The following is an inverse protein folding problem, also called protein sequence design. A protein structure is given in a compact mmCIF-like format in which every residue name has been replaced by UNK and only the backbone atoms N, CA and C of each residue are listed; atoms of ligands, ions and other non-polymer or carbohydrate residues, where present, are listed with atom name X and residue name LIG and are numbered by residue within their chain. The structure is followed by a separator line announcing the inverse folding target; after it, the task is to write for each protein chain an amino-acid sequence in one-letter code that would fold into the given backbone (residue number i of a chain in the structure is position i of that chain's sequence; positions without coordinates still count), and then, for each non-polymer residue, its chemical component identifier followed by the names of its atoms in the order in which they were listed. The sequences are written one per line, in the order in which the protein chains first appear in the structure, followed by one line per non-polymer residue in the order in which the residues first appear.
data_IF_172499028242
#
_entry.id   IF_172499028242
#
_cell.length_a   1.000
_cell.length_b   1.000
_cell.length_c   1.000
_cell.angle_alpha   90.00
_cell.angle_beta   90.00
_cell.angle_gamma   90.00
#
_symmetry.space_group_name_H-M   'P 1'
#
loop_
_entity.id
_entity.type
_entity.pdbx_description
1 polymer ?
#
# COMPACT_ATOMS: atom_id res chain seq x y z
N UNK A 1 -10.62 -22.70 -73.34
CA UNK A 1 -10.13 -22.04 -72.19
C UNK A 1 -9.70 -22.75 -70.84
N UNK A 2 -8.29 -22.26 -70.60
CA UNK A 2 -7.36 -22.88 -69.47
C UNK A 2 -7.67 -24.81 -68.87
N UNK A 3 -7.00 -25.12 -69.28
CA UNK A 3 -6.55 -26.64 -68.39
C UNK A 3 -6.73 -26.72 -67.03
N UNK A 4 -6.83 -27.60 -66.98
CA UNK A 4 -6.91 -28.47 -65.51
C UNK A 4 -5.59 -29.10 -65.15
N UNK A 5 -4.47 -29.34 -64.08
CA UNK A 5 -3.76 -29.89 -63.74
C UNK A 5 -3.83 -30.42 -62.86
N UNK A 6 -3.70 -31.73 -61.79
CA UNK A 6 -3.78 -32.06 -60.67
C UNK A 6 -2.13 -32.78 -60.31
N UNK A 7 -1.75 -32.63 -59.16
CA UNK A 7 -0.82 -33.97 -58.15
C UNK A 7 0.60 -33.65 -57.97
N UNK A 8 1.24 -33.60 -56.36
CA UNK A 8 2.40 -33.52 -56.05
C UNK A 8 3.20 -35.08 -56.23
N UNK A 9 4.38 -35.40 -55.93
CA UNK A 9 5.12 -35.13 -54.87
C UNK A 9 6.75 -35.29 -55.13
N UNK A 10 7.85 -34.41 -54.55
CA UNK A 10 9.21 -35.23 -54.44
C UNK A 10 10.36 -34.36 -55.17
N UNK A 11 11.15 -34.54 -54.14
CA UNK A 11 12.91 -34.06 -54.62
C UNK A 11 13.59 -32.56 -55.12
N UNK A 12 14.12 -32.05 -54.24
CA UNK A 12 15.18 -31.04 -54.69
C UNK A 12 15.95 -30.91 -53.05
N UNK A 13 16.77 -31.75 -52.52
CA UNK A 13 18.01 -31.81 -51.93
C UNK A 13 18.98 -30.63 -52.08
N UNK A 14 19.24 -30.05 -51.53
CA UNK A 14 21.16 -29.45 -51.58
C UNK A 14 21.26 -28.02 -52.33
N UNK A 15 21.28 -26.88 -51.26
CA UNK A 15 22.59 -26.07 -51.34
C UNK A 15 22.36 -24.52 -50.61
N UNK A 16 22.47 -24.29 -49.38
CA UNK A 16 23.07 -22.98 -48.96
C UNK A 16 24.10 -23.20 -47.56
N UNK A 17 25.12 -23.45 -47.52
CA UNK A 17 25.40 -23.09 -46.17
C UNK A 17 26.45 -21.60 -46.59
N UNK A 18 26.05 -20.72 -46.44
CA UNK A 18 27.06 -19.53 -45.80
C UNK A 18 26.39 -18.91 -44.57
N UNK A 19 27.60 -19.25 -43.69
CA UNK A 19 27.86 -18.97 -42.55
C UNK A 19 28.40 -17.17 -42.20
N UNK A 20 27.09 -16.63 -41.91
CA UNK A 20 27.19 -15.37 -40.94
C UNK A 20 28.18 -15.27 -39.51
N UNK A 21 28.88 -15.38 -39.55
CA UNK A 21 29.36 -15.34 -37.69
C UNK A 21 28.80 -13.77 -37.63
N UNK A 22 28.20 -13.78 -36.65
CA UNK A 22 28.10 -12.51 -35.28
C UNK A 22 27.89 -13.16 -34.47
N UNK A 23 28.47 -12.39 -33.40
CA UNK A 23 28.77 -12.73 -32.11
C UNK A 23 27.88 -12.18 -31.15
N UNK A 24 26.91 -13.11 -30.66
CA UNK A 24 26.35 -12.74 -29.80
C UNK A 24 26.44 -12.78 -28.22
N UNK A 25 26.94 -11.86 -27.75
CA UNK A 25 27.31 -11.70 -26.31
C UNK A 25 25.88 -12.30 -25.59
N UNK A 26 26.69 -13.27 -24.97
CA UNK A 26 25.98 -14.10 -23.70
C UNK A 26 24.69 -13.19 -22.86
N UNK A 27 23.58 -13.41 -23.06
CA UNK A 27 22.77 -13.43 -22.30
C UNK A 27 23.05 -14.35 -20.91
N UNK A 28 23.37 -14.17 -19.51
CA UNK A 28 23.51 -14.92 -18.80
C UNK A 28 22.20 -15.87 -18.26
N UNK A 29 22.31 -16.96 -19.01
CA UNK A 29 21.45 -17.93 -18.24
C UNK A 29 21.68 -18.31 -16.40
N UNK A 30 21.43 -17.91 -15.59
CA UNK A 30 21.75 -18.44 -14.54
C UNK A 30 20.58 -20.02 -14.26
N UNK A 31 20.71 -20.93 -13.86
CA UNK A 31 19.81 -22.21 -13.36
C UNK A 31 18.55 -22.24 -12.39
N UNK A 32 17.62 -22.51 -13.60
CA UNK A 32 16.82 -22.36 -12.22
C UNK A 32 17.24 -23.91 -11.28
N UNK A 33 17.25 -23.98 -10.14
CA UNK A 33 17.61 -24.63 -9.02
C UNK A 33 16.05 -25.37 -8.76
N UNK A 34 15.77 -26.46 -9.00
CA UNK A 34 14.64 -26.98 -8.45
C UNK A 34 14.87 -27.17 -7.03
N UNK A 35 14.01 -26.90 -6.03
CA UNK A 35 14.23 -26.93 -5.16
C UNK A 35 13.13 -28.38 -4.28
N UNK A 36 13.52 -29.56 -4.16
CA UNK A 36 12.76 -30.57 -3.51
C UNK A 36 12.38 -30.02 -2.13
N UNK A 37 10.80 -29.94 -1.73
CA UNK A 37 10.38 -28.75 -0.46
C UNK A 37 11.02 -30.41 0.26
N UNK A 38 11.68 -30.90 0.67
CA UNK A 38 12.11 -31.34 2.23
C UNK A 38 11.50 -30.43 3.45
N UNK A 39 10.56 -30.00 3.95
CA UNK A 39 10.48 -29.33 5.36
C UNK A 39 10.84 -29.66 6.46
N UNK A 40 12.27 -29.17 6.68
CA UNK A 40 13.26 -28.39 7.52
C UNK A 40 12.55 -27.69 8.32
N UNK A 41 12.37 -28.06 9.60
CA UNK A 41 11.89 -26.66 10.42
C UNK A 41 13.03 -26.61 11.01
N UNK A 42 13.58 -25.21 10.71
CA UNK A 42 14.90 -24.46 10.96
C UNK A 42 14.72 -23.48 12.11
N UNK A 43 15.02 -23.57 12.90
CA UNK A 43 14.28 -22.80 14.44
C UNK A 43 15.08 -21.39 13.93
N UNK A 44 14.75 -19.98 13.98
CA UNK A 44 15.22 -19.32 13.65
C UNK A 44 16.88 -19.07 14.58
N UNK A 45 18.02 -18.49 14.45
CA UNK A 45 18.78 -18.28 15.63
C UNK A 45 18.82 -17.07 16.17
N UNK A 46 18.53 -17.29 17.83
CA UNK A 46 18.37 -16.17 18.16
C UNK A 46 19.76 -15.04 18.20
N UNK A 47 18.90 -13.68 18.46
CA UNK A 47 19.75 -13.08 18.38
C UNK A 47 20.38 -12.14 16.83
N UNK A 48 19.91 -12.44 15.87
CA UNK A 48 20.22 -11.36 14.56
C UNK A 48 19.25 -11.43 13.96
N UNK A 49 18.95 -9.46 14.52
CA UNK A 49 17.80 -9.22 13.79
C UNK A 49 18.75 -8.96 11.92
N UNK A 50 17.22 -9.77 11.06
CA UNK A 50 17.00 -9.65 9.96
C UNK A 50 17.98 -8.34 9.47
N UNK A 51 19.40 -8.53 8.91
CA UNK A 51 19.69 -6.86 8.49
C UNK A 51 18.98 -6.95 7.21
N UNK A 52 17.81 -6.32 6.83
CA UNK A 52 17.06 -5.83 5.52
C UNK A 52 18.30 -5.52 4.79
N UNK A 53 18.52 -5.88 3.50
CA UNK A 53 19.54 -5.53 2.51
C UNK A 53 19.61 -4.37 2.22
N UNK A 54 18.12 -3.38 1.92
CA UNK A 54 18.18 -1.84 1.76
C UNK A 54 16.74 -1.30 3.08
N UNK A 55 17.17 -0.40 3.78
CA UNK A 55 16.20 0.12 5.35
C UNK A 55 15.34 1.06 3.55
N UNK A 56 15.40 1.76 2.87
CA UNK A 56 14.71 2.27 1.90
C UNK A 56 14.01 1.34 1.27
N UNK A 57 13.78 0.01 1.09
CA UNK A 57 12.58 -0.14 0.32
C UNK A 57 11.39 -0.69 1.54
N UNK A 58 11.52 -0.37 2.36
CA UNK A 58 10.28 -0.73 3.35
C UNK A 58 9.51 0.73 3.42
N UNK A 59 10.31 1.86 2.78
CA UNK A 59 9.67 3.19 3.35
C UNK A 59 8.49 3.61 1.88
N UNK A 60 8.88 2.88 0.49
CA UNK A 60 7.65 2.35 -0.24
C UNK A 60 6.30 1.94 0.45
N UNK A 61 6.08 1.34 0.83
CA UNK A 61 5.06 0.79 1.81
C UNK A 61 4.50 1.55 2.65
N UNK A 62 5.02 2.19 3.63
CA UNK A 62 5.56 2.98 4.78
C UNK A 62 4.65 4.08 4.51
N UNK A 63 4.98 4.55 3.39
CA UNK A 63 4.65 6.11 3.36
C UNK A 63 4.43 6.25 1.64
N UNK A 64 4.14 5.49 0.70
CA UNK A 64 3.73 5.72 -0.34
C UNK A 64 3.26 7.06 -1.00
N UNK A 65 2.99 8.29 -0.22
CA UNK A 65 2.92 9.71 -0.75
C UNK A 65 3.89 10.67 -0.71
N UNK A 66 5.31 10.09 -0.39
CA UNK A 66 6.18 10.79 -1.07
C UNK A 66 6.63 10.39 -2.48
N UNK A 67 5.90 9.22 -2.86
CA UNK A 67 6.29 8.58 -4.34
C UNK A 67 5.27 9.69 -5.22
N UNK A 68 5.86 10.38 -6.16
CA UNK A 68 4.79 11.16 -6.97
C UNK A 68 3.77 10.29 -7.84
N UNK A 69 2.75 11.12 -8.96
CA UNK A 69 2.06 10.40 -9.40
C UNK A 69 2.86 10.10 -10.86
N UNK A 70 2.64 8.39 -11.15
CA UNK A 70 3.56 7.68 -12.22
C UNK A 70 3.19 8.46 -13.73
N UNK A 71 2.20 9.25 -14.10
CA UNK A 71 1.37 9.99 -15.13
C UNK A 71 2.54 11.08 -15.58
N UNK A 72 3.33 11.11 -16.34
CA UNK A 72 4.54 11.70 -16.96
C UNK A 72 3.56 12.98 -17.18
N UNK A 73 2.34 13.67 -17.57
CA UNK A 73 1.81 14.39 -17.79
C UNK A 73 1.86 15.61 -16.24
N UNK A 74 1.45 14.83 -15.13
CA UNK A 74 1.40 15.09 -13.83
C UNK A 74 2.98 16.21 -13.44
N UNK A 75 3.87 15.45 -13.87
CA UNK A 75 5.18 15.41 -12.90
C UNK A 75 5.92 17.01 -13.36
N UNK A 76 6.29 17.23 -12.16
CA UNK A 76 7.30 18.38 -12.31
C UNK A 76 8.49 18.17 -11.27
N UNK A 77 9.42 18.36 -11.46
CA UNK A 77 10.62 17.85 -10.55
C UNK A 77 10.74 19.05 -9.37
N UNK A 78 10.32 20.18 -9.74
CA UNK A 78 10.65 21.46 -9.16
C UNK A 78 9.31 21.80 -8.09
N UNK A 79 8.24 21.54 -8.47
CA UNK A 79 7.04 21.52 -7.44
C UNK A 79 6.74 19.98 -6.44
N UNK A 80 7.77 18.90 -7.09
CA UNK A 80 7.59 18.14 -6.00
C UNK A 80 8.97 17.96 -5.05
N UNK A 81 9.84 18.79 -5.55
CA UNK A 81 10.96 18.86 -3.90
C UNK A 81 10.24 19.67 -3.30
N UNK A 82 9.79 20.74 -3.95
CA UNK A 82 9.00 21.99 -3.23
C UNK A 82 8.13 20.62 -2.21
N UNK A 83 6.75 20.37 -2.63
CA UNK A 83 6.32 20.11 -1.77
C UNK A 83 6.60 18.29 -1.05
N UNK A 84 7.79 17.86 -1.63
CA UNK A 84 8.53 16.90 -0.35
C UNK A 84 9.17 17.84 0.73
N UNK A 85 9.31 18.88 1.10
CA UNK A 85 10.08 19.61 1.13
C UNK A 85 9.06 20.74 2.61
N UNK A 86 7.84 20.79 1.85
CA UNK A 86 6.79 21.25 2.99
C UNK A 86 6.11 19.59 3.48
N UNK A 87 6.01 19.03 3.29
CA UNK A 87 5.84 17.38 3.91
C UNK A 87 6.52 16.83 4.63
N UNK A 88 7.77 17.20 4.45
CA UNK A 88 8.77 16.78 5.73
C UNK A 88 8.68 18.12 6.77
N UNK A 89 8.55 19.04 6.37
CA UNK A 89 8.60 20.51 7.50
C UNK A 89 7.22 20.31 8.09
N UNK A 90 6.05 19.70 7.31
CA UNK A 90 4.97 19.15 8.41
C UNK A 90 5.15 18.31 9.63
N UNK A 91 5.80 17.19 9.04
CA UNK A 91 6.18 16.21 9.73
C UNK A 91 6.74 16.36 11.04
N UNK A 92 7.79 17.48 10.92
CA UNK A 92 8.38 17.56 12.03
C UNK A 92 7.30 17.91 13.03
N UNK A 93 6.41 19.07 13.03
CA UNK A 93 5.16 19.18 14.27
C UNK A 93 4.39 18.46 14.77
N UNK A 94 3.93 17.72 14.27
CA UNK A 94 2.99 16.59 14.02
C UNK A 94 3.49 15.48 13.51
N UNK A 95 3.32 14.14 14.48
CA UNK A 95 4.01 12.61 14.67
C UNK A 95 2.98 12.50 13.32
N UNK A 96 3.21 11.30 12.36
CA UNK A 96 2.51 10.78 11.49
C UNK A 96 3.33 9.52 11.71
N UNK A 97 2.46 8.14 12.51
CA UNK A 97 3.12 6.51 12.45
C UNK A 97 2.73 6.19 11.08
N UNK A 98 3.74 5.26 10.91
CA UNK A 98 3.63 4.03 10.01
C UNK A 98 2.35 3.31 10.02
N UNK A 99 1.48 3.32 9.23
CA UNK A 99 0.25 2.56 9.04
C UNK A 99 -0.25 2.10 7.78
N UNK A 100 -0.87 0.95 7.73
CA UNK A 100 -1.02 -0.01 6.42
C UNK A 100 -2.52 0.26 6.35
N UNK A 101 -3.59 -0.19 4.59
CA UNK A 101 -4.84 -0.56 4.64
C UNK A 101 -5.07 -1.43 5.34
N UNK A 102 -5.67 -1.12 6.27
CA UNK A 102 -6.41 -2.82 7.08
C UNK A 102 -6.12 -2.19 8.77
N UNK A 103 -4.83 -1.37 9.23
CA UNK A 103 -4.59 -0.71 10.10
C UNK A 103 -6.13 -0.07 11.23
N UNK A 104 -6.11 -0.08 12.47
CA UNK A 104 -6.65 0.29 13.47
C UNK A 104 -6.27 2.01 13.56
N UNK A 105 -6.82 3.19 13.46
CA UNK A 105 -6.31 4.16 14.08
C UNK A 105 -7.05 5.39 14.73
N UNK A 106 -6.79 6.14 15.33
CA UNK A 106 -7.77 6.77 16.26
C UNK A 106 -6.84 8.46 15.89
N UNK A 107 -7.95 9.21 14.83
CA UNK A 107 -7.33 10.50 14.71
C UNK A 107 -8.18 11.77 15.32
N UNK A 108 -7.18 12.63 15.93
CA UNK A 108 -7.64 13.66 16.59
C UNK A 108 -7.51 14.99 15.90
N UNK A 109 -8.83 15.47 15.18
CA UNK A 109 -8.67 16.94 14.63
C UNK A 109 -9.15 18.29 15.94
N UNK A 110 -8.80 19.01 15.14
CA UNK A 110 -9.26 20.67 16.10
C UNK A 110 -10.40 21.01 15.15
N UNK A 111 -11.34 20.89 15.67
CA UNK A 111 -13.14 21.21 15.04
C UNK A 111 -13.72 22.53 15.82
N UNK A 112 -13.50 23.62 15.13
CA UNK A 112 -14.55 25.06 15.61
C UNK A 112 -15.74 24.51 16.32
N UNK A 113 -16.51 23.83 16.09
CA UNK A 113 -17.85 23.44 16.15
C UNK A 113 -18.06 22.41 17.37
N UNK A 114 -17.39 21.42 17.52
CA UNK A 114 -17.07 20.58 18.51
C UNK A 114 -17.25 20.83 20.25
N UNK A 115 -17.95 19.86 20.50
CA UNK A 115 -17.59 20.32 22.40
C UNK A 115 -15.61 20.03 22.59
N UNK A 116 -15.35 21.03 23.50
CA UNK A 116 -14.02 21.15 23.71
C UNK A 116 -12.88 21.58 22.64
N UNK A 117 -13.65 21.76 21.15
CA UNK A 117 -12.69 22.18 19.89
C UNK A 117 -12.42 21.04 19.21
N UNK A 118 -12.45 20.14 19.71
CA UNK A 118 -11.48 18.58 19.53
C UNK A 118 -12.11 17.99 19.22
N UNK A 119 -12.34 16.78 17.85
CA UNK A 119 -13.45 15.66 17.70
C UNK A 119 -11.95 14.72 17.23
N UNK A 120 -12.09 13.33 18.23
CA UNK A 120 -11.23 12.12 18.02
C UNK A 120 -12.57 10.95 17.07
N UNK A 121 -12.00 10.71 16.14
CA UNK A 121 -12.46 9.43 15.51
C UNK A 121 -11.98 7.88 15.40
N UNK A 122 -12.24 7.20 15.76
CA UNK A 122 -11.63 5.74 15.62
C UNK A 122 -12.29 4.94 14.61
N UNK A 123 -11.28 4.34 13.89
CA UNK A 123 -11.82 2.91 12.37
C UNK A 123 -10.57 2.48 11.72
N UNK A 124 -10.94 1.62 11.08
CA UNK A 124 -9.77 0.46 10.59
C UNK A 124 -9.89 1.56 9.39
N UNK A 125 -8.94 2.27 8.31
CA UNK A 125 -8.17 2.38 7.39
C UNK A 125 -8.53 1.70 5.72
N UNK A 126 -9.26 1.99 4.96
CA UNK A 126 -10.05 1.06 4.12
C UNK A 126 -9.47 1.28 2.78
N UNK A 127 -8.83 2.85 2.68
CA UNK A 127 -8.19 3.26 1.45
C UNK A 127 -7.19 4.54 1.88
N UNK A 128 -5.73 3.89 1.42
CA UNK A 128 -4.76 4.90 1.28
C UNK A 128 -4.40 5.97 -0.33
N UNK A 129 -4.72 7.39 -0.52
CA UNK A 129 -4.38 7.63 -2.10
C UNK A 129 -3.99 9.09 -1.79
N UNK A 130 -3.76 9.30 -3.51
CA UNK A 130 -3.14 10.49 -3.70
C UNK A 130 -1.64 10.61 -3.44
N UNK A 131 -0.91 11.38 -3.79
CA UNK A 131 0.38 11.84 -3.61
C UNK A 131 0.70 13.14 -3.22
N UNK A 132 1.80 13.39 -2.67
CA UNK A 132 2.52 14.62 -2.00
C UNK A 132 1.78 15.25 -0.88
N UNK A 133 1.09 16.77 -0.82
CA UNK A 133 0.12 17.43 -0.08
C UNK A 133 -1.33 16.81 0.58
N UNK A 134 -1.48 16.29 -1.09
CA UNK A 134 -3.06 15.60 -1.44
C UNK A 134 -3.25 14.45 -0.90
N UNK A 135 -2.38 13.53 0.00
CA UNK A 135 -1.78 12.42 0.41
C UNK A 135 -3.39 12.39 1.40
N UNK A 136 -4.33 11.15 0.83
CA UNK A 136 -5.46 11.04 2.01
C UNK A 136 -5.66 9.65 2.63
N UNK A 137 -6.55 9.48 3.29
CA UNK A 137 -6.90 8.07 3.48
C UNK A 137 -8.39 8.16 4.26
N UNK A 138 -9.11 7.01 4.10
CA UNK A 138 -10.20 7.36 4.73
C UNK A 138 -10.18 5.99 5.65
N UNK A 139 -11.11 6.33 6.93
CA UNK A 139 -11.38 5.96 7.94
C UNK A 139 -12.75 5.37 7.68
N UNK A 140 -13.22 4.04 8.38
CA UNK A 140 -14.43 3.41 8.89
C UNK A 140 -14.75 2.94 9.81
N UNK A 141 -15.92 3.18 10.38
CA UNK A 141 -16.30 2.30 11.79
C UNK A 141 -17.86 2.43 11.77
N UNK A 142 -18.00 1.53 12.14
CA UNK A 142 -19.97 1.42 12.45
C UNK A 142 -19.93 1.90 14.18
N UNK A 143 -20.58 2.86 14.06
CA UNK A 143 -21.33 3.63 15.57
C UNK A 143 -22.81 3.68 15.70
N UNK A 144 -23.10 3.31 16.32
CA UNK A 144 -24.72 3.01 16.99
C UNK A 144 -25.34 2.25 15.78
N UNK A 145 -25.34 1.18 15.26
CA UNK A 145 -25.53 0.63 13.69
C UNK A 145 -25.74 1.57 13.06
N UNK A 146 -25.05 2.35 12.75
CA UNK A 146 -24.73 3.12 11.31
C UNK A 146 -23.01 3.04 11.07
N UNK A 147 -23.32 3.04 9.62
CA UNK A 147 -21.84 3.11 9.49
C UNK A 147 -21.11 4.29 8.80
N UNK A 148 -20.45 4.78 9.34
CA UNK A 148 -19.96 6.18 9.15
C UNK A 148 -18.15 6.33 8.74
N UNK A 149 -17.50 6.73 7.43
CA UNK A 149 -17.04 7.01 7.01
C UNK A 149 -16.22 8.68 7.16
N UNK A 150 -15.03 9.02 7.61
CA UNK A 150 -14.27 9.66 7.54
C UNK A 150 -13.16 9.62 6.79
N UNK A 151 -13.27 11.16 5.80
CA UNK A 151 -11.89 11.00 5.01
C UNK A 151 -10.81 12.33 5.62
N UNK A 152 -9.64 11.72 5.59
CA UNK A 152 -8.38 12.79 6.23
C UNK A 152 -7.59 12.85 5.03
N UNK A 153 -7.37 14.33 4.79
CA UNK A 153 -5.71 14.56 3.84
C UNK A 153 -4.89 14.65 5.00
N UNK A 154 -4.16 13.73 4.85
CA UNK A 154 -2.51 13.19 5.54
C UNK A 154 -2.19 14.54 6.52
N UNK A 155 -1.61 15.83 5.56
CA UNK A 155 -1.25 16.59 5.77
C UNK A 155 -1.63 18.08 6.30
N UNK A 156 -2.88 17.97 6.46
CA UNK A 156 -3.98 18.93 7.09
C UNK A 156 -3.76 19.22 8.38
N UNK A 157 -3.28 20.97 8.23
CA UNK A 157 -2.95 21.81 9.52
C UNK A 157 -4.31 21.08 10.44
N UNK A 158 -5.41 20.83 10.97
CA UNK A 158 -6.23 20.46 11.65
C UNK A 158 -6.01 19.58 12.77
N UNK A 159 -5.34 18.76 11.60
CA UNK A 159 -4.90 16.96 12.42
C UNK A 159 -3.63 17.51 13.74
N UNK A 160 -4.23 17.19 15.01
CA UNK A 160 -3.29 17.19 15.91
C UNK A 160 -2.51 16.26 16.14
N UNK A 161 -3.24 14.91 16.11
CA UNK A 161 -2.79 13.68 16.68
C UNK A 161 -3.02 12.42 16.02
N UNK A 162 -2.36 11.60 15.24
CA UNK A 162 -2.47 10.14 14.81
C UNK A 162 -2.26 8.94 15.61
N UNK A 163 -3.22 8.36 16.38
CA UNK A 163 -2.27 7.56 16.51
C UNK A 163 -3.21 5.79 16.33
N UNK A 164 -2.17 5.26 16.12
CA UNK A 164 -1.93 3.66 15.98
C UNK A 164 -2.80 2.87 17.43
N UNK A 165 -3.55 2.36 16.93
CA UNK A 165 -4.69 1.37 17.69
C UNK A 165 -4.15 -0.23 17.60
N UNK A 166 -4.65 -0.14 16.42
CA UNK A 166 -4.13 -1.98 16.40
C UNK A 166 -3.18 -1.95 14.29
N UNK A 167 -2.11 -2.15 14.39
CA UNK A 167 -1.12 -1.95 13.27
C UNK A 167 -1.68 -3.31 12.71
N UNK A 168 -1.87 -3.49 11.62
CA UNK A 168 -2.06 -4.56 10.84
C UNK A 168 -2.08 -4.43 9.16
N UNK A 169 -2.03 -5.41 8.76
CA UNK A 169 -2.27 -5.62 6.79
C UNK A 169 -3.17 -6.18 6.43
N UNK A 170 -4.14 -6.05 5.76
CA UNK A 170 -5.31 -7.26 4.96
C UNK A 170 -4.60 -7.88 3.61
N UNK A 171 -5.22 -8.89 3.10
CA UNK A 171 -5.01 -9.59 1.82
C UNK A 171 -4.84 -8.51 0.63
N UNK A 172 -5.93 -7.60 0.63
CA UNK A 172 -6.52 -6.80 -0.28
C UNK A 172 -5.98 -5.28 0.16
N UNK A 173 -5.33 -4.06 -1.10
CA UNK A 173 -4.70 -3.02 -0.86
C UNK A 173 -5.98 -1.92 -0.81
N UNK A 174 -7.17 -2.02 -0.84
CA UNK A 174 -8.37 -1.80 -0.84
C UNK A 174 -9.48 -2.25 -0.13
N UNK A 175 -10.47 -1.51 0.87
CA UNK A 175 -11.29 -2.43 1.51
C UNK A 175 -12.75 -1.59 1.66
N UNK A 176 -12.88 -1.41 0.25
CA UNK A 176 -14.29 -1.15 0.15
C UNK A 176 -15.68 -1.80 -0.10
N UNK A 177 -14.97 -3.01 0.23
CA UNK A 177 -16.39 -4.01 0.31
C UNK A 177 -16.31 -4.35 1.04
N UNK A 178 -15.93 -3.67 2.57
CA UNK A 178 -16.18 -3.66 4.22
C UNK A 178 -17.90 -2.69 4.10
N UNK A 179 -18.22 -1.87 3.26
CA UNK A 179 -19.27 -1.27 2.66
C UNK A 179 -20.79 -2.51 2.55
N UNK A 180 -20.23 -3.16 2.06
CA UNK A 180 -21.39 -4.33 1.83
C UNK A 180 -20.95 -5.49 2.92
N UNK A 181 -20.22 -6.24 3.58
CA UNK A 181 -19.83 -6.63 4.67
C UNK A 181 -20.83 -6.68 5.73
N UNK A 182 -20.77 -7.71 6.76
CA UNK A 182 -21.68 -7.42 7.91
C UNK A 182 -20.83 -6.59 8.48
N UNK A 183 -21.57 -6.22 9.76
CA UNK A 183 -21.38 -4.69 10.33
C UNK A 183 -20.09 -5.22 11.51
N UNK A 184 -20.48 -6.67 11.84
CA UNK A 184 -18.65 -6.99 12.61
C UNK A 184 -17.48 -6.93 12.27
N UNK A 185 -17.26 -6.72 11.06
CA UNK A 185 -16.01 -6.44 10.71
C UNK A 185 -15.84 -5.26 10.85
N UNK A 186 -16.01 -4.07 11.21
CA UNK A 186 -15.87 -2.74 11.12
C UNK A 186 -16.35 -2.29 12.05
N UNK A 187 -16.95 -3.22 13.07
CA UNK A 187 -17.44 -2.21 14.31
C UNK A 187 -16.02 -2.03 15.49
N UNK A 188 -15.54 -0.78 15.73
CA UNK A 188 -14.87 -0.62 16.93
C UNK A 188 -14.84 -0.19 17.90
N UNK A 189 -14.53 -0.27 19.33
CA UNK A 189 -15.03 0.19 19.99
C UNK A 189 -14.23 1.70 19.84
N UNK A 190 -14.81 2.85 20.59
CA UNK A 190 -14.73 3.86 20.03
C UNK A 190 -13.18 4.23 21.37
N UNK A 191 -13.14 3.72 22.46
CA UNK A 191 -12.19 3.49 23.37
C UNK A 191 -11.11 2.59 23.72
N UNK A 192 -10.81 1.99 22.11
CA UNK A 192 -9.55 0.96 22.42
C UNK A 192 -8.42 1.20 22.56
N UNK A 193 -7.64 0.70 23.64
CA UNK A 193 -6.84 0.82 23.60
C UNK A 193 -5.45 0.13 22.43
N UNK A 194 -4.08 1.06 22.28
CA UNK A 194 -3.09 0.74 21.22
C UNK A 194 -2.65 -0.04 21.77
N UNK A 195 -2.35 -1.27 20.67
CA UNK A 195 -1.71 -2.29 20.82
C UNK A 195 -0.20 -2.45 20.61
N UNK A 196 0.92 -2.31 21.62
CA UNK A 196 2.47 -1.93 20.95
C UNK A 196 2.88 -3.70 20.32
N UNK A 197 3.18 -3.73 19.50
CA UNK A 197 4.73 -4.37 18.65
C UNK A 197 5.65 -4.10 19.41
N UNK A 198 6.24 -5.40 19.41
CA UNK A 198 8.08 -4.93 20.29
C UNK A 198 8.70 -4.78 18.43
N UNK A 199 10.00 -3.55 19.22
CA UNK A 199 10.45 -3.00 17.69
C UNK A 199 11.08 -4.16 17.24
N UNK A 200 10.76 -4.04 15.83
CA UNK A 200 11.34 -4.94 14.89
C UNK A 200 10.83 -5.76 14.88
N UNK A 201 9.46 -6.38 14.92
CA UNK A 201 8.93 -7.14 14.52
C UNK A 201 8.02 -6.83 13.29
N UNK A 202 7.73 -7.68 12.35
CA UNK A 202 7.49 -7.93 11.09
C UNK A 202 6.06 -7.27 11.37
N UNK A 203 6.07 -6.20 10.34
CA UNK A 203 4.04 -6.31 10.87
C UNK A 203 3.00 -7.50 9.96
N UNK A 204 2.01 -7.56 11.25
CA UNK A 204 1.59 -8.74 10.73
C UNK A 204 0.12 -8.75 9.67
N UNK A 205 0.28 -9.97 9.15
CA UNK A 205 -0.72 -10.03 7.97
C UNK A 205 -2.33 -10.45 8.42
N UNK A 206 -3.40 -10.37 8.54
CA UNK A 206 -4.39 -10.60 9.13
C UNK A 206 -5.08 -10.91 7.73
N UNK A 207 -4.93 -12.79 7.65
CA UNK A 207 -5.97 -13.21 6.30
C UNK A 207 -7.45 -13.73 6.77
N UNK A 208 -7.96 -12.60 7.70
CA UNK A 208 -9.52 -13.04 8.10
C UNK A 208 -10.23 -12.90 6.55
N UNK A 209 -11.36 -13.19 6.20
CA UNK A 209 -12.05 -13.66 5.50
C UNK A 209 -13.29 -12.58 5.74
N UNK A 210 -13.84 -11.64 5.14
CA UNK A 210 -14.77 -10.99 5.17
C UNK A 210 -16.05 -11.54 4.43
N UNK A 211 -17.42 -11.74 5.13
CA UNK A 211 -18.50 -12.65 4.68
C UNK A 211 -19.30 -10.99 4.31
N UNK A 212 -19.98 -11.39 3.27
CA UNK A 212 -20.68 -10.00 2.51
C UNK A 212 -21.98 -10.29 2.70
N UNK A 213 -23.22 -8.93 2.92
CA UNK A 213 -24.60 -9.45 2.65
C UNK A 213 -25.12 -9.46 1.74
N UNK A 214 -26.76 -10.40 1.66
CA UNK A 214 -26.88 -10.50 -0.41
C UNK A 214 -27.23 -9.35 -0.46
N UNK A 215 -27.01 -9.34 -1.92
CA UNK A 215 -27.32 -8.09 -2.95
C UNK A 215 -28.72 -7.79 -2.79
N UNK A 216 -28.69 -6.19 -3.05
CA UNK A 216 -27.75 -5.66 -4.04
C UNK A 216 -26.70 -5.34 -3.10
N UNK A 217 -24.93 -5.25 -3.94
CA UNK A 217 -24.12 -4.51 -3.44
C UNK A 217 -23.37 -2.77 -3.92
N UNK A 218 -22.87 -2.21 -3.58
CA UNK A 218 -22.37 -0.72 -3.79
C UNK A 218 -21.87 -1.27 -5.50
N UNK A 219 -21.10 -1.71 -5.65
CA UNK A 219 -19.90 -2.35 -6.52
C UNK A 219 -20.07 -3.80 -6.64
N UNK A 220 -19.67 -4.02 -7.82
CA UNK A 220 -19.63 -5.35 -8.80
C UNK A 220 -18.06 -5.77 -8.23
N UNK A 221 -18.26 -6.57 -6.75
CA UNK A 221 -17.12 -6.82 -6.29
C UNK A 221 -16.79 -8.44 -6.73
N UNK A 222 -17.31 -8.83 -7.52
CA UNK A 222 -17.07 -10.09 -8.38
C UNK A 222 -16.04 -9.81 -9.05
N UNK A 223 -15.75 -8.72 -9.66
CA UNK A 223 -14.83 -8.12 -10.75
C UNK A 223 -13.58 -8.39 -10.45
N UNK A 224 -13.37 -7.88 -9.45
CA UNK A 224 -12.58 -7.59 -8.69
C UNK A 224 -10.67 -8.40 -8.06
N UNK A 225 -11.05 -9.42 -8.20
CA UNK A 225 -10.17 -10.42 -8.00
C UNK A 225 -9.90 -10.30 -6.51
N UNK A 226 -10.70 -10.07 -5.20
CA UNK A 226 -10.44 -9.66 -4.27
C UNK A 226 -10.58 -11.20 -3.28
N UNK A 227 -9.03 -11.13 -2.57
CA UNK A 227 -8.81 -11.93 -1.60
C UNK A 227 -9.00 -12.41 -0.45
N UNK A 228 -10.03 -11.07 0.33
CA UNK A 228 -10.39 -10.94 1.47
C UNK A 228 -11.91 -11.06 1.84
N UNK A 229 -12.60 -12.07 0.60
CA UNK A 229 -13.78 -11.95 0.71
C UNK A 229 -14.30 -13.51 0.35
N UNK A 230 -14.97 -14.10 1.03
CA UNK A 230 -14.89 -15.64 1.20
C UNK A 230 -16.31 -16.03 0.57
N UNK A 231 -17.43 -15.22 0.59
CA UNK A 231 -18.69 -15.85 0.09
C UNK A 231 -19.43 -15.22 -1.28
N UNK A 232 -18.78 -14.63 -2.19
CA UNK A 232 -18.81 -13.87 -3.33
C UNK A 232 -19.66 -15.09 -3.99
N UNK A 233 -18.73 -16.17 -3.85
CA UNK A 233 -19.80 -17.47 -5.47
C UNK A 233 -21.11 -17.98 -4.67
N UNK A 234 -21.46 -17.66 -3.71
CA UNK A 234 -22.79 -18.08 -2.61
C UNK A 234 -23.57 -16.88 -3.92
N UNK A 235 -23.53 -15.84 -3.90
CA UNK A 235 -24.19 -14.96 -4.34
C UNK A 235 -24.17 -14.29 -5.84
N UNK A 236 -23.39 -15.53 -6.43
CA UNK A 236 -23.19 -15.23 -7.64
C UNK A 236 -24.46 -16.28 -8.38
N UNK A 237 -25.27 -15.32 -9.46
CA UNK A 237 -25.99 -16.39 -10.56
C UNK A 237 -24.63 -17.14 -11.42
N UNK A 238 -25.33 -17.64 -12.52
CA UNK A 238 -24.32 -18.28 -13.62
C UNK A 238 -24.19 -17.79 -14.75
N UNK A 239 -24.90 -16.55 -14.82
CA UNK A 239 -25.21 -15.37 -15.83
C UNK A 239 -24.14 -14.23 -15.35
N UNK A 240 -23.97 -13.85 -14.41
CA UNK A 240 -23.08 -13.15 -13.34
C UNK A 240 -21.38 -14.13 -13.39
N UNK A 241 -21.34 -15.25 -13.10
CA UNK A 241 -20.43 -16.16 -13.47
C UNK A 241 -19.52 -16.30 -15.16
N UNK A 242 -20.37 -16.27 -15.85
CA UNK A 242 -19.71 -16.21 -17.08
C UNK A 242 -19.90 -14.94 -17.81
N UNK A 243 -20.00 -13.64 -17.57
CA UNK A 243 -19.95 -12.43 -17.81
C UNK A 243 -18.52 -11.41 -16.63
N UNK A 244 -18.04 -12.53 -15.96
CA UNK A 244 -17.27 -12.74 -15.44
C UNK A 244 -15.90 -13.14 -16.13
N UNK A 245 -16.10 -14.01 -16.36
CA UNK A 245 -15.44 -14.82 -17.19
C UNK A 245 -14.63 -14.36 -18.41
N UNK A 246 -15.95 -13.86 -18.85
CA UNK A 246 -15.56 -13.02 -20.38
C UNK A 246 -15.00 -11.14 -20.35
N UNK A 247 -14.75 -10.73 -18.77
CA UNK A 247 -14.30 -9.95 -18.45
C UNK A 247 -12.88 -10.16 -17.99
N UNK A 248 -12.58 -10.96 -17.40
CA UNK A 248 -11.12 -10.88 -16.91
C UNK A 248 -10.31 -11.05 -17.93
N UNK A 249 -8.86 -9.88 -17.72
CA UNK A 249 -7.74 -9.56 -18.89
C UNK A 249 -6.68 -10.38 -18.53
N UNK A 250 -6.98 -11.91 -18.46
CA UNK A 250 -5.41 -12.36 -18.04
C UNK A 250 -3.72 -11.98 -18.97
N UNK A 251 -4.11 -11.22 -19.83
CA UNK A 251 -2.50 -11.16 -19.98
C UNK A 251 -2.47 -9.87 -20.06
N UNK A 252 -3.22 -8.71 -18.61
CA UNK A 252 -2.44 -8.09 -17.97
C UNK A 252 -1.26 -8.08 -16.98
N UNK A 253 -1.58 -9.42 -16.40
CA UNK A 253 -0.35 -10.21 -15.79
C UNK A 253 1.14 -10.08 -16.18
N UNK A 254 1.07 -10.49 -18.21
CA UNK A 254 2.51 -10.33 -18.46
C UNK A 254 2.39 -8.61 -19.18
N UNK A 255 1.82 -8.09 -18.69
CA UNK A 255 2.03 -6.33 -19.69
C UNK A 255 3.23 -5.87 -18.70
N UNK A 256 4.39 -6.16 -18.89
CA UNK A 256 5.21 -5.02 -18.44
C UNK A 256 5.14 -3.63 -18.28
N UNK A 257 4.85 -2.91 -19.81
CA UNK A 257 4.51 -1.81 -19.66
C UNK A 257 3.53 -0.87 -19.02
N UNK A 258 2.48 -1.83 -18.71
CA UNK A 258 1.20 -1.30 -17.93
C UNK A 258 2.32 -1.04 -16.34
N UNK A 259 2.88 -2.79 -16.08
CA UNK A 259 3.34 -1.77 -14.58
C UNK A 259 4.62 -0.87 -14.40
N UNK A 260 5.09 -0.77 -15.58
CA UNK A 260 6.23 0.56 -15.90
C UNK A 260 5.42 1.71 -15.96
N UNK A 261 4.18 1.57 -16.40
CA UNK A 261 3.73 2.82 -16.16
C UNK A 261 2.55 2.95 -15.08
N UNK A 262 2.33 1.99 -14.05
CA UNK A 262 2.11 2.27 -12.84
C UNK A 262 3.02 2.71 -11.82
N UNK A 263 4.25 2.40 -12.15
CA UNK A 263 5.38 2.77 -10.79
C UNK A 263 6.34 3.60 -11.33
N UNK A 264 7.01 4.36 -10.58
CA UNK A 264 7.94 4.70 -11.11
C UNK A 264 9.12 4.62 -11.09
N UNK A 265 10.47 4.57 -12.18
CA UNK A 265 11.18 3.99 -11.90
C UNK A 265 11.96 4.17 -10.95
N UNK A 266 12.85 2.89 -11.00
CA UNK A 266 13.67 2.59 -9.73
C UNK A 266 14.47 3.57 -9.31
N UNK A 267 15.15 4.87 -10.09
CA UNK A 267 16.29 5.63 -10.01
C UNK A 267 15.37 6.56 -9.51
N UNK A 268 14.55 7.15 -9.87
CA UNK A 268 13.70 8.48 -9.14
C UNK A 268 13.61 7.81 -7.33
N UNK A 269 12.90 6.50 -7.39
CA UNK A 269 12.75 6.03 -6.13
C UNK A 269 13.54 6.23 -4.84
N UNK A 270 14.97 5.96 -5.68
CA UNK A 270 15.85 5.88 -5.00
C UNK A 270 16.71 7.32 -4.27
N UNK A 271 16.26 8.34 -5.71
CA UNK A 271 17.05 9.73 -4.88
C UNK A 271 16.04 10.25 -4.05
N UNK A 272 14.58 10.04 -4.28
CA UNK A 272 13.61 10.28 -3.58
C UNK A 272 13.92 9.53 -1.68
N UNK A 273 14.19 8.07 -2.11
CA UNK A 273 14.12 7.57 -0.32
C UNK A 273 15.01 8.12 -0.01
N UNK A 274 16.41 8.61 -0.67
CA UNK A 274 17.49 8.99 -0.11
C UNK A 274 17.53 11.11 1.01
N UNK A 275 16.77 11.51 0.14
CA UNK A 275 16.07 12.63 0.37
C UNK A 275 15.16 12.16 2.03
N UNK A 276 14.57 11.49 1.86
CA UNK A 276 13.23 11.71 2.81
C UNK A 276 13.73 10.89 3.71
N UNK A 277 14.81 10.07 3.98
CA UNK A 277 15.45 9.08 4.65
C UNK A 277 16.33 10.05 4.98
N UNK A 278 17.33 10.66 5.02
CA UNK A 278 17.79 11.53 5.12
C UNK A 278 17.81 12.74 6.35
N UNK A 279 15.90 13.21 5.75
CA UNK A 279 15.55 14.44 6.80
C UNK A 279 15.05 13.46 7.60
N UNK A 280 14.02 12.50 7.93
CA UNK A 280 13.59 11.58 8.57
C UNK A 280 14.52 11.46 10.03
N UNK A 281 16.09 11.12 9.58
CA UNK A 281 16.91 10.53 10.33
C UNK A 281 17.66 11.73 11.23
N UNK A 282 17.33 12.54 10.42
CA UNK A 282 17.69 13.96 11.16
C UNK A 282 16.86 14.42 12.27
N UNK A 283 15.31 14.51 12.00
CA UNK A 283 14.37 14.77 12.63
C UNK A 283 14.42 13.93 13.86
N UNK A 284 14.17 12.71 13.60
CA UNK A 284 14.67 11.30 14.99
C UNK A 284 15.71 12.05 15.47
N UNK A 285 16.76 12.57 15.40
CA UNK A 285 17.90 13.27 16.23
C UNK A 285 17.53 14.16 16.97
N UNK A 286 16.94 14.97 16.10
CA UNK A 286 16.54 16.29 16.84
C UNK A 286 15.40 16.22 17.97
N UNK A 287 14.05 15.31 17.86
CA UNK A 287 13.10 15.09 18.77
C UNK A 287 14.05 14.54 20.21
N UNK A 288 15.03 13.08 19.64
CA UNK A 288 15.89 12.37 21.17
C UNK A 288 16.83 13.61 21.42
N UNK A 289 17.06 14.92 20.90
CA UNK A 289 18.10 15.88 21.84
C UNK A 289 16.99 16.46 22.20
N UNK A 290 15.93 17.26 21.83
CA UNK A 290 14.65 17.96 22.49
C UNK A 290 14.49 17.24 23.75
N UNK A 291 13.81 15.92 23.61
CA UNK A 291 13.52 15.30 24.57
C UNK A 291 14.16 15.20 25.91
N UNK A 292 15.55 15.25 25.73
CA UNK A 292 16.48 15.10 26.72
C UNK A 292 16.75 16.40 27.45
N UNK A 293 16.84 17.40 26.68
CA UNK A 293 16.86 18.42 27.14
C UNK A 293 15.90 18.98 28.43
N UNK A 294 16.05 19.08 29.16
CA UNK A 294 15.06 19.67 30.76
C UNK A 294 15.24 21.01 30.56
N UNK A 295 13.51 21.46 30.38
CA UNK A 295 13.34 22.81 30.46
C UNK A 295 13.34 23.32 31.98
N UNK A 296 13.77 24.11 32.11
CA UNK A 296 13.78 24.67 33.19
C UNK A 296 12.59 25.76 33.26
N UNK A 297 11.88 25.22 34.27
CA UNK A 297 10.43 26.22 34.49
C UNK A 297 10.91 26.79 35.24
N UNK A 298 10.50 28.01 35.80
CA UNK A 298 10.73 29.44 36.13
C UNK A 298 9.68 29.36 37.13
N UNK A 299 9.40 29.14 38.68
CA UNK A 299 8.34 29.37 39.24
C UNK A 299 7.49 30.30 38.99
N UNK A 300 6.42 30.28 39.09
CA UNK A 300 5.24 30.82 38.88
C UNK A 300 5.04 31.79 40.31
N UNK A 301 5.67 33.10 39.91
CA UNK A 301 5.10 33.71 41.57
C UNK A 301 3.63 33.79 41.54
N UNK A 302 2.88 33.56 42.66
CA UNK A 302 1.80 33.86 43.35
C UNK A 302 1.67 35.29 43.02
N UNK A 303 1.50 36.08 42.27
CA UNK A 303 0.94 37.65 42.58
C UNK A 303 -0.35 37.19 43.26
N UNK A 304 -0.75 37.78 44.98
CA UNK A 304 -1.56 37.04 45.85
C UNK A 304 -2.37 39.03 45.44
#
# INVERSE_FOLDING_TARGET
MSLVMRKSPIEYFNAAKWIIRRECRYLSNLPEVAENSEVVEDKPPKGRKPRFLNPTLQYRHVYPEFLPDPNPKFRNSLREKLERADMLKRRSQVDIPEFYVGTILAVTIADPHAQGKTNKFVGICIERKGCGLRAEFTLRNVIDHQGIEVRYELYDPTIQNIQVLRLEKRLDDKLFYLRDALPEYCTFPIDMDPEILPEGSPVPVNTVQVKLKPRPWLERWERQELKGVSNIEEHLKEKDRVRRELRKTPWEKFDLMKDYRKTIPIEDQTEIWGEVYNQLQQMRVSRKKMSKQRTFTAPKTQLG
#
